data_IF_999698677368
#
_entry.id   IF_999698677368
#
_cell.length_a   1.000
_cell.length_b   1.000
_cell.length_c   1.000
_cell.angle_alpha   90.00
_cell.angle_beta   90.00
_cell.angle_gamma   90.00
#
_symmetry.space_group_name_H-M   'P 1'
#
loop_
_entity.id
_entity.type
_entity.pdbx_description
1 polymer ?
#
# COMPACT_ATOMS: atom_id res chain seq x y z
N UNK A 1 2.72 11.59 -17.31
CA UNK A 1 3.30 12.09 -15.94
C UNK A 1 3.95 10.92 -15.29
N UNK A 2 5.50 10.89 -15.30
CA UNK A 2 5.98 10.00 -14.05
C UNK A 2 6.08 10.53 -12.84
N UNK A 3 5.79 10.02 -11.91
CA UNK A 3 5.13 10.13 -10.82
C UNK A 3 5.76 8.85 -9.70
N UNK A 4 7.17 9.99 -9.03
CA UNK A 4 7.92 8.63 -8.12
C UNK A 4 7.15 8.80 -6.58
N UNK A 5 6.84 8.21 -5.86
CA UNK A 5 6.30 7.37 -4.88
C UNK A 5 7.09 7.42 -3.63
N UNK A 6 7.38 7.65 -2.72
CA UNK A 6 8.12 7.14 -1.41
C UNK A 6 6.94 6.44 -0.33
N UNK A 7 7.31 4.66 -0.10
CA UNK A 7 6.24 4.07 0.43
C UNK A 7 7.28 3.56 1.14
N UNK A 8 7.00 3.24 2.89
CA UNK A 8 7.37 2.22 3.86
C UNK A 8 6.75 0.72 3.13
N UNK A 9 7.36 0.08 3.44
CA UNK A 9 6.94 -1.44 2.98
C UNK A 9 6.14 -1.96 4.33
N UNK A 10 4.72 -2.42 4.92
CA UNK A 10 3.84 -2.34 6.32
C UNK A 10 3.75 -4.25 6.29
N UNK A 11 3.89 -4.57 5.01
CA UNK A 11 3.72 -6.02 5.06
C UNK A 11 5.18 -6.83 6.15
N UNK A 12 5.86 -6.34 6.29
CA UNK A 12 6.81 -7.13 7.63
C UNK A 12 7.50 -6.15 8.00
N UNK A 13 7.46 -6.78 9.79
CA UNK A 13 8.46 -5.97 10.92
C UNK A 13 9.78 -4.75 10.50
N UNK A 14 10.68 -4.84 9.45
CA UNK A 14 11.71 -4.54 8.99
C UNK A 14 11.25 -2.98 8.28
N UNK A 15 10.28 -2.52 7.50
CA UNK A 15 9.95 -1.18 7.28
C UNK A 15 10.80 -1.13 6.33
N UNK A 16 10.67 -1.57 4.98
CA UNK A 16 11.96 -1.09 4.11
C UNK A 16 11.16 -0.13 3.40
N UNK A 17 12.40 1.38 3.43
CA UNK A 17 11.97 2.34 2.73
C UNK A 17 11.93 1.74 0.66
N UNK A 18 11.03 1.98 0.77
CA UNK A 18 10.27 1.71 -1.12
C UNK A 18 10.73 2.96 -1.94
N UNK A 19 10.91 3.17 -3.24
CA UNK A 19 10.96 4.04 -3.93
C UNK A 19 10.04 3.45 -5.41
N UNK A 20 9.02 3.87 -5.64
CA UNK A 20 7.83 3.44 -6.42
C UNK A 20 8.29 4.78 -7.62
N UNK A 21 8.17 4.34 -9.08
CA UNK A 21 7.86 5.01 -10.39
C UNK A 21 6.99 4.70 -11.10
N UNK A 22 6.25 5.31 -11.38
CA UNK A 22 5.27 5.12 -11.84
C UNK A 22 4.79 6.13 -13.80
N UNK A 23 5.40 5.41 -14.23
CA UNK A 23 5.31 6.07 -15.49
C UNK A 23 4.12 5.94 -16.04
N UNK A 24 3.33 4.54 -16.13
CA UNK A 24 1.80 4.50 -16.86
C UNK A 24 1.38 3.41 -15.35
N UNK A 25 0.33 3.67 -15.26
CA UNK A 25 -0.96 2.73 -14.55
C UNK A 25 -0.73 1.34 -14.90
N UNK A 26 -0.83 1.12 -15.91
CA UNK A 26 -0.39 -0.08 -16.31
C UNK A 26 0.66 -1.16 -15.82
N UNK A 27 0.49 -2.87 -15.32
CA UNK A 27 1.49 -3.31 -14.65
C UNK A 27 3.23 -3.15 -15.37
N UNK A 28 3.51 -2.99 -16.06
CA UNK A 28 4.55 -2.65 -16.59
C UNK A 28 5.15 -1.12 -16.74
N UNK A 29 4.36 -0.36 -16.05
CA UNK A 29 4.88 1.38 -15.82
C UNK A 29 5.20 1.19 -14.15
N UNK A 30 5.49 0.31 -13.91
CA UNK A 30 5.48 0.58 -12.33
C UNK A 30 7.03 -0.34 -11.74
N UNK A 31 7.76 0.39 -11.70
CA UNK A 31 9.00 0.12 -10.91
C UNK A 31 8.77 -0.01 -10.01
N UNK A 32 9.77 -0.91 -8.51
CA UNK A 32 9.78 -0.56 -6.89
C UNK A 32 11.39 -0.71 -6.90
N UNK A 33 11.86 -0.12 -6.10
CA UNK A 33 13.23 0.24 -5.55
C UNK A 33 13.27 0.14 -4.37
N UNK A 34 14.43 -0.22 -3.56
CA UNK A 34 14.72 0.01 -1.95
C UNK A 34 14.08 -1.81 -1.14
N UNK A 35 13.73 -2.27 -2.16
CA UNK A 35 13.12 -3.85 -0.95
C UNK A 35 13.95 -4.67 -0.68
N UNK A 36 14.19 -4.89 0.45
CA UNK A 36 15.33 -6.24 0.51
C UNK A 36 14.46 -7.94 0.26
N UNK A 37 13.62 -8.11 -0.32
CA UNK A 37 12.57 -9.11 -0.34
C UNK A 37 11.53 -8.73 -1.48
N UNK A 38 11.05 -10.01 -2.20
CA UNK A 38 10.14 -10.16 -3.25
C UNK A 38 9.02 -9.64 -2.78
N UNK A 39 8.49 -9.71 -1.34
CA UNK A 39 7.29 -9.40 -0.79
C UNK A 39 7.13 -7.62 -0.19
N UNK A 40 8.47 -7.34 -0.71
CA UNK A 40 8.64 -5.45 -0.72
C UNK A 40 7.99 -5.10 -1.80
N UNK A 41 8.91 -5.60 -3.00
CA UNK A 41 8.12 -5.18 -4.31
C UNK A 41 6.20 -5.81 -4.71
N UNK A 42 6.36 -6.70 -4.38
CA UNK A 42 4.75 -6.95 -4.50
C UNK A 42 4.08 -5.80 -4.00
N UNK A 43 4.17 -5.77 -2.57
CA UNK A 43 3.74 -4.72 -1.97
C UNK A 43 3.84 -2.83 -1.92
N UNK A 44 4.74 -2.70 -3.02
CA UNK A 44 5.04 -1.49 -3.73
C UNK A 44 4.01 -1.43 -4.98
N UNK A 45 4.03 -2.24 -5.50
CA UNK A 45 3.39 -2.08 -6.58
C UNK A 45 1.96 -2.42 -6.29
N UNK A 46 1.38 -2.97 -5.76
CA UNK A 46 -0.20 -3.17 -5.03
C UNK A 46 -0.42 -1.64 -4.44
N UNK A 47 0.84 -1.43 -3.26
CA UNK A 47 -0.11 -0.18 -2.69
C UNK A 47 0.11 1.49 -3.44
N UNK A 48 1.01 1.19 -4.36
CA UNK A 48 1.00 2.83 -5.04
C UNK A 48 0.00 2.67 -6.53
N UNK A 49 -0.71 1.61 -6.76
CA UNK A 49 -1.81 1.44 -7.61
C UNK A 49 -2.96 1.25 -7.20
N UNK A 50 -3.20 0.70 -5.71
CA UNK A 50 -4.82 0.42 -5.23
C UNK A 50 -4.69 -0.29 -3.67
N UNK A 51 -4.21 1.02 -2.99
CA UNK A 51 -4.04 1.09 -1.23
C UNK A 51 -5.22 -0.10 -0.77
N UNK A 52 -4.85 -1.23 -0.19
CA UNK A 52 -6.19 -1.72 0.35
C UNK A 52 -5.76 -2.02 1.97
N UNK A 53 -5.58 -0.94 2.15
CA UNK A 53 -5.50 -0.40 3.98
C UNK A 53 -6.74 -0.58 3.94
N UNK A 54 -7.08 -1.56 5.48
CA UNK A 54 -8.12 -1.59 6.43
C UNK A 54 -8.24 0.07 7.09
N UNK A 55 -10.08 0.16 7.19
CA UNK A 55 -10.18 1.45 7.71
C UNK A 55 -11.45 1.21 8.42
N UNK A 56 -11.06 0.89 9.71
CA UNK A 56 -12.33 0.88 10.72
C UNK A 56 -13.13 1.55 11.23
N UNK A 57 -14.30 1.70 11.08
CA UNK A 57 -14.95 2.94 11.37
C UNK A 57 -16.42 2.15 11.90
N UNK A 58 -16.96 3.02 13.16
CA UNK A 58 -18.01 2.63 13.93
C UNK A 58 -19.14 3.47 13.00
N UNK A 59 -20.26 2.46 12.98
CA UNK A 59 -21.60 3.13 12.86
C UNK A 59 -22.57 3.04 13.88
N UNK A 60 -23.39 3.57 13.75
CA UNK A 60 -24.27 3.79 15.16
C UNK A 60 -25.74 2.70 14.44
N UNK A 61 -25.90 2.32 15.18
CA UNK A 61 -26.65 1.03 15.80
C UNK A 61 -27.86 1.71 16.13
N UNK A 62 -29.29 0.74 15.46
CA UNK A 62 -30.65 1.12 15.77
C UNK A 62 -30.96 0.23 16.91
N UNK A 63 -30.38 -0.44 17.61
CA UNK A 63 -30.33 -1.48 18.47
C UNK A 63 -30.11 -0.01 19.73
N UNK A 64 -30.96 -0.08 20.60
CA UNK A 64 -30.54 0.86 22.06
C UNK A 64 -29.73 -0.48 22.69
N UNK A 65 -28.59 -0.13 23.26
CA UNK A 65 -27.45 -0.53 24.15
C UNK A 65 -28.36 -1.75 25.04
N UNK A 66 -28.08 -3.44 24.92
CA UNK A 66 -28.46 -4.21 25.73
C UNK A 66 -27.24 -4.58 26.37
N UNK A 67 -26.90 -5.03 27.48
CA UNK A 67 -25.66 -4.84 28.31
C UNK A 67 -25.11 -6.73 27.43
#
# INVERSE_FOLDING_TARGET
MAETKNIICTACPRGCRLVVEIENLDAQGISVSGNKCPKGEAYGKQEAVCPMRMLTTTVASSVKDKP
#
